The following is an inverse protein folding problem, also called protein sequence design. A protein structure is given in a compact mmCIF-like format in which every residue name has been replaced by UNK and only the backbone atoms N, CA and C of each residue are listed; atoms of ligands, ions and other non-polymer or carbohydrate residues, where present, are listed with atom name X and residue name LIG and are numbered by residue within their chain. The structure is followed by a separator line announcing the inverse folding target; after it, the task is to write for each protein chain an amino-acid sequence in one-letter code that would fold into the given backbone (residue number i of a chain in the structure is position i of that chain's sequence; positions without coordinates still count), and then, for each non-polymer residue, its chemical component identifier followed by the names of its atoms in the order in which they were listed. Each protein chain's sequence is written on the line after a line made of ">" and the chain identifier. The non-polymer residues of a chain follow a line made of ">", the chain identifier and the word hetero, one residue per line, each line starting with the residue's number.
data_IF_440235611720
#
_entry.id   IF_440235611720
#
_cell.length_a   1.000
_cell.length_b   1.000
_cell.length_c   1.000
_cell.angle_alpha   90.00
_cell.angle_beta   90.00
_cell.angle_gamma   90.00
#
_symmetry.space_group_name_H-M   'P 1'
#
loop_
_entity.id
_entity.type
_entity.pdbx_description
1 polymer ?
#
# COMPACT_ATOMS: atom_id res chain seq x y z
N UNK A 1 -19.37 -17.25 23.70
CA UNK A 1 -18.01 -17.86 23.15
C UNK A 1 -17.39 -17.16 22.18
N UNK A 2 -16.23 -17.20 23.00
CA UNK A 2 -15.46 -16.52 22.07
C UNK A 2 -14.75 -17.02 20.59
N UNK A 3 -15.04 -16.53 20.26
CA UNK A 3 -14.53 -17.04 18.29
C UNK A 3 -12.98 -17.18 18.37
N UNK A 4 -12.60 -18.11 18.53
CA UNK A 4 -11.06 -18.55 18.30
C UNK A 4 -10.96 -18.17 16.79
N UNK A 5 -9.79 -16.61 17.21
CA UNK A 5 -9.30 -16.71 15.85
C UNK A 5 -8.22 -18.28 15.43
N UNK A 6 -8.57 -18.81 14.55
CA UNK A 6 -7.32 -19.82 14.15
C UNK A 6 -6.48 -18.98 13.96
N UNK A 7 -5.42 -18.35 13.92
CA UNK A 7 -3.97 -18.17 13.67
C UNK A 7 -4.04 -19.43 12.40
N UNK A 8 -3.14 -18.52 11.97
CA UNK A 8 -2.13 -20.07 10.84
C UNK A 8 -0.58 -20.55 11.93
N UNK A 9 -0.93 -20.96 13.16
CA UNK A 9 0.17 -21.02 14.35
C UNK A 9 0.86 -22.37 13.96
N UNK A 10 1.62 -22.17 13.27
CA UNK A 10 2.99 -22.74 13.35
C UNK A 10 4.06 -22.14 14.36
N UNK A 11 3.56 -22.57 15.66
CA UNK A 11 4.38 -22.37 16.79
C UNK A 11 6.00 -22.27 16.47
N UNK A 12 6.17 -20.82 16.37
CA UNK A 12 7.54 -20.49 16.27
C UNK A 12 8.03 -20.48 17.69
N UNK A 13 9.61 -20.85 17.37
CA UNK A 13 10.27 -20.55 18.68
C UNK A 13 10.51 -19.43 19.46
N UNK A 14 11.33 -19.50 20.40
CA UNK A 14 11.39 -18.19 21.09
C UNK A 14 11.91 -16.96 20.79
N UNK A 15 12.39 -16.97 19.52
CA UNK A 15 12.87 -16.02 18.22
C UNK A 15 12.16 -15.82 16.76
N UNK A 16 10.56 -15.26 17.19
CA UNK A 16 10.16 -15.00 16.01
C UNK A 16 10.52 -14.26 15.30
N UNK A 17 11.21 -14.20 14.80
CA UNK A 17 11.85 -13.45 13.88
C UNK A 17 11.28 -13.92 12.27
N UNK A 18 10.75 -13.26 11.27
CA UNK A 18 10.38 -13.52 10.16
C UNK A 18 10.53 -12.15 9.41
N UNK A 19 10.22 -12.59 7.35
CA UNK A 19 10.39 -11.67 6.88
C UNK A 19 9.34 -11.52 5.67
N UNK A 20 8.63 -10.14 5.26
CA UNK A 20 7.71 -10.48 3.89
C UNK A 20 8.18 -9.40 2.87
N UNK A 21 7.94 -9.97 1.83
CA UNK A 21 8.05 -9.46 1.06
C UNK A 21 6.99 -8.90 0.00
N UNK A 22 7.44 -7.34 -0.01
CA UNK A 22 6.33 -6.03 -0.57
C UNK A 22 7.05 -5.81 -1.99
N UNK A 23 5.58 -5.69 -2.55
CA UNK A 23 5.56 -5.08 -3.95
C UNK A 23 4.86 -3.82 -3.45
N UNK A 24 4.77 -2.33 -4.42
CA UNK A 24 3.96 -1.70 -4.35
C UNK A 24 2.98 -1.43 -5.31
N UNK A 25 2.44 -0.50 -5.72
CA UNK A 25 1.40 -0.53 -6.89
C UNK A 25 2.01 -1.43 -8.07
N UNK A 26 1.36 -1.95 -8.94
CA UNK A 26 1.28 -3.18 -10.02
C UNK A 26 0.67 -2.36 -11.38
N UNK A 27 -0.20 -1.82 -11.21
CA UNK A 27 -0.97 -1.56 -12.19
C UNK A 27 -0.97 -2.79 -13.58
N UNK A 28 -1.20 -3.95 -13.43
CA UNK A 28 -1.03 -4.74 -14.04
C UNK A 28 -2.31 -4.73 -15.61
N UNK A 29 -1.64 -4.56 -16.50
CA UNK A 29 -2.33 -4.04 -17.80
C UNK A 29 -1.76 -5.07 -18.88
N UNK A 30 -2.58 -6.11 -19.43
CA UNK A 30 -2.09 -7.01 -20.58
C UNK A 30 -3.14 -6.64 -21.38
N UNK A 31 -4.56 -6.24 -21.29
CA UNK A 31 -5.38 -6.07 -21.70
C UNK A 31 -5.33 -4.69 -23.32
N UNK A 32 -6.18 -5.06 -24.70
CA UNK A 32 -6.22 -3.70 -25.17
C UNK A 32 -6.53 -2.65 -24.70
N UNK A 33 -6.00 -1.75 -25.21
CA UNK A 33 -6.46 -0.15 -24.49
C UNK A 33 -7.91 -0.17 -25.20
N UNK A 34 -8.56 -0.78 -26.08
CA UNK A 34 -9.97 -0.59 -26.64
C UNK A 34 -10.94 -1.44 -25.60
N UNK A 35 -10.72 -1.67 -24.31
CA UNK A 35 -11.42 -2.71 -23.77
C UNK A 35 -11.36 -1.49 -22.41
N UNK A 36 -10.85 -0.37 -22.38
CA UNK A 36 -10.87 0.41 -21.28
C UNK A 36 -12.22 1.60 -21.35
N UNK A 37 -12.98 2.16 -20.72
CA UNK A 37 -13.99 3.00 -20.22
C UNK A 37 -13.01 3.61 -19.39
N UNK A 38 -14.01 5.33 -19.91
CA UNK A 38 -13.71 6.19 -18.78
C UNK A 38 -14.83 5.85 -17.86
N UNK A 39 -14.15 6.32 -16.07
CA UNK A 39 -15.40 6.41 -15.35
C UNK A 39 -15.84 7.76 -15.19
N UNK A 40 -15.04 8.41 -16.14
CA UNK A 40 -15.95 10.25 -15.82
C UNK A 40 -17.12 9.80 -16.64
N UNK A 41 -18.16 10.04 -15.95
CA UNK A 41 -19.36 10.54 -16.82
C UNK A 41 -19.92 11.66 -17.78
N UNK A 42 -18.71 12.11 -18.13
CA UNK A 42 -18.37 13.01 -18.57
C UNK A 42 -17.65 12.43 -20.48
N UNK A 43 -18.76 13.11 -21.28
CA UNK A 43 -18.26 12.52 -22.41
C UNK A 43 -17.07 13.46 -23.34
N UNK A 44 -16.46 13.85 -22.45
CA UNK A 44 -15.30 14.27 -22.57
C UNK A 44 -14.40 13.82 -23.61
N UNK A 45 -13.97 13.83 -24.79
CA UNK A 45 -12.69 13.09 -25.95
C UNK A 45 -11.84 12.76 -25.36
N UNK A 46 -11.19 14.43 -24.81
CA UNK A 46 -9.80 14.64 -24.37
C UNK A 46 -9.56 13.45 -23.73
N UNK A 47 -10.36 13.68 -22.35
CA UNK A 47 -10.03 12.84 -21.28
C UNK A 47 -9.87 11.44 -21.39
N UNK A 48 -11.23 11.27 -22.46
CA UNK A 48 -10.96 9.10 -22.78
C UNK A 48 -9.70 9.41 -23.45
N UNK A 49 -9.14 10.04 -24.09
CA UNK A 49 -7.44 10.07 -24.94
C UNK A 49 -6.60 10.07 -24.09
N UNK A 50 -6.51 10.72 -22.73
CA UNK A 50 -5.25 11.13 -22.44
C UNK A 50 -5.51 10.00 -21.25
N UNK A 51 -6.48 9.70 -21.01
CA UNK A 51 -6.72 7.82 -20.32
C UNK A 51 -6.26 6.95 -20.99
N UNK A 52 -6.81 6.12 -22.56
CA UNK A 52 -6.03 5.40 -22.92
C UNK A 52 -4.91 5.59 -23.69
N UNK A 53 -4.10 7.06 -23.62
CA UNK A 53 -2.25 6.96 -23.76
C UNK A 53 -2.07 6.26 -22.35
N UNK A 54 -2.20 6.88 -21.41
CA UNK A 54 -1.99 6.39 -19.80
C UNK A 54 -1.60 4.45 -19.70
N UNK A 55 -3.11 4.53 -20.13
CA UNK A 55 -3.02 3.07 -20.03
C UNK A 55 -2.17 2.22 -21.54
N UNK A 56 -1.88 2.72 -22.08
CA UNK A 56 -1.05 2.49 -23.12
C UNK A 56 0.28 1.93 -22.25
N UNK A 57 0.54 3.02 -22.41
CA UNK A 57 1.82 3.20 -21.28
C UNK A 57 2.20 3.06 -20.26
N UNK A 58 0.90 2.23 -20.07
CA UNK A 58 1.13 1.29 -18.06
C UNK A 58 1.51 -0.16 -18.57
N UNK A 59 0.15 -0.15 -20.12
CA UNK A 59 0.79 -1.43 -20.57
C UNK A 59 1.59 -2.03 -21.21
N UNK A 60 2.50 -1.03 -21.57
CA UNK A 60 3.77 -1.22 -22.28
C UNK A 60 4.88 -1.29 -21.19
N UNK A 61 4.99 -0.60 -19.79
CA UNK A 61 5.59 -0.91 -19.19
C UNK A 61 5.59 -2.25 -17.79
N UNK A 62 4.19 -2.62 -18.07
CA UNK A 62 4.21 -3.77 -17.16
C UNK A 62 5.12 -5.15 -18.39
N UNK A 63 4.40 -5.11 -19.52
CA UNK A 63 5.22 -5.92 -20.12
C UNK A 63 6.71 -5.91 -20.22
N UNK A 64 7.29 -5.23 -20.71
CA UNK A 64 8.58 -4.66 -20.29
C UNK A 64 9.39 -5.25 -19.08
N UNK A 65 8.84 -4.64 -17.53
CA UNK A 65 9.33 -4.62 -16.60
C UNK A 65 8.96 -5.00 -15.65
N UNK A 66 7.52 -5.25 -15.57
CA UNK A 66 7.22 -5.70 -14.21
C UNK A 66 7.32 -7.31 -14.16
N UNK A 67 7.92 -8.24 -15.15
CA UNK A 67 8.04 -9.48 -15.12
C UNK A 67 9.60 -9.62 -14.15
N UNK A 68 10.14 -9.24 -14.43
CA UNK A 68 11.65 -8.69 -13.94
C UNK A 68 11.53 -8.57 -13.16
N UNK A 69 10.96 -7.32 -12.39
CA UNK A 69 10.81 -6.85 -10.68
C UNK A 69 10.07 -7.94 -10.50
N UNK A 70 9.02 -8.49 -10.45
CA UNK A 70 8.19 -10.09 -9.58
C UNK A 70 9.53 -11.13 -9.75
N UNK A 71 10.03 -11.36 -10.84
CA UNK A 71 10.74 -12.15 -11.08
C UNK A 71 12.29 -12.37 -9.53
N UNK A 72 12.41 -10.72 -9.15
CA UNK A 72 13.50 -10.15 -8.59
C UNK A 72 13.13 -10.25 -7.31
N UNK A 73 11.77 -9.78 -7.11
CA UNK A 73 10.88 -9.84 -5.37
C UNK A 73 11.01 -11.06 -4.92
N UNK A 74 10.76 -12.32 -5.86
CA UNK A 74 10.55 -13.47 -6.01
C UNK A 74 12.14 -14.55 -5.24
N UNK A 75 13.10 -13.43 -5.91
CA UNK A 75 14.03 -13.93 -5.19
C UNK A 75 14.62 -13.74 -3.83
N UNK A 76 14.17 -12.76 -3.37
CA UNK A 76 14.44 -11.97 -2.03
C UNK A 76 13.61 -13.17 -0.82
N UNK A 77 12.59 -14.17 -1.41
CA UNK A 77 11.77 -14.94 -0.81
C UNK A 77 13.24 -16.14 -0.07
N UNK A 78 13.08 -16.65 0.58
CA UNK A 78 13.93 -17.14 2.07
C UNK A 78 13.22 -18.40 3.14
N UNK A 79 13.95 -19.41 3.35
CA UNK A 79 13.01 -19.83 4.13
C UNK A 79 12.30 -19.55 5.71
N UNK A 80 12.36 -18.02 5.88
CA UNK A 80 12.32 -17.22 6.84
C UNK A 80 10.96 -16.48 6.89
N UNK A 81 10.91 -16.25 5.23
CA UNK A 81 9.42 -15.40 4.53
C UNK A 81 8.25 -16.02 4.87
N UNK A 82 7.30 -15.65 5.54
CA UNK A 82 6.05 -16.28 5.37
C UNK A 82 4.76 -15.67 4.77
N UNK A 83 4.85 -14.57 4.12
CA UNK A 83 3.81 -14.29 2.76
C UNK A 83 4.28 -13.18 1.57
N UNK A 84 3.77 -12.72 0.65
CA UNK A 84 4.22 -11.81 -0.09
C UNK A 84 3.04 -10.86 0.15
N UNK A 85 3.41 -9.30 -0.28
CA UNK A 85 2.47 -8.77 0.52
C UNK A 85 2.41 -7.49 -0.90
N UNK A 86 1.33 -6.72 -1.55
CA UNK A 86 0.95 -5.98 -2.84
C UNK A 86 0.58 -4.76 -2.29
N UNK A 87 0.62 -3.73 -2.30
CA UNK A 87 0.01 -2.76 -1.60
C UNK A 87 -0.65 -2.04 -2.16
N UNK A 88 -2.00 -2.50 -2.86
CA UNK A 88 -3.14 -1.85 -3.66
C UNK A 88 -2.65 -1.66 -5.21
N UNK A 89 -3.72 -0.94 -6.19
CA UNK A 89 -3.97 -0.86 -7.57
C UNK A 89 -3.01 -2.00 -8.12
N UNK A 90 -3.48 -3.38 -7.64
CA UNK A 90 -2.94 -4.48 -8.27
C UNK A 90 -2.68 -4.39 -10.06
N UNK A 91 -4.20 -3.92 -10.52
CA UNK A 91 -4.55 -3.89 -12.11
C UNK A 91 -4.53 -2.20 -12.48
N UNK A 92 -4.64 -2.32 -13.21
CA UNK A 92 -5.20 -0.85 -14.21
C UNK A 92 -6.01 -0.22 -13.96
N UNK A 93 -7.41 -1.21 -13.96
CA UNK A 93 -8.80 -0.46 -14.00
C UNK A 93 -9.47 -0.39 -15.06
N UNK A 94 -10.30 0.67 -14.82
CA UNK A 94 -10.95 1.35 -15.75
C UNK A 94 -11.83 0.45 -16.97
N UNK A 95 -11.19 -0.64 -16.73
CA UNK A 95 -12.38 -1.85 -17.65
C UNK A 95 -13.81 -1.70 -17.72
N UNK A 96 -14.37 -2.06 -19.20
CA UNK A 96 -15.27 -1.95 -19.72
C UNK A 96 -16.18 -2.68 -19.72
N UNK A 97 -16.18 -3.80 -18.85
CA UNK A 97 -17.21 -4.99 -18.25
C UNK A 97 -16.45 -5.57 -17.27
N UNK A 98 -17.43 -5.81 -15.98
CA UNK A 98 -17.11 -6.74 -14.72
C UNK A 98 -16.10 -8.06 -15.22
N UNK A 99 -16.86 -8.61 -16.16
CA UNK A 99 -15.89 -9.79 -16.81
C UNK A 99 -14.45 -9.20 -16.88
N UNK A 100 -13.89 -8.22 -17.77
CA UNK A 100 -12.64 -8.25 -17.65
C UNK A 100 -12.30 -7.37 -16.85
N UNK A 101 -12.47 -7.34 -15.95
CA UNK A 101 -12.05 -6.80 -14.93
C UNK A 101 -11.80 -8.19 -13.83
N UNK A 102 -13.01 -9.00 -13.68
CA UNK A 102 -12.61 -10.10 -13.15
C UNK A 102 -10.95 -11.37 -13.50
N UNK A 103 -11.37 -10.86 -14.94
CA UNK A 103 -9.85 -11.82 -15.97
C UNK A 103 -8.61 -10.85 -15.28
N UNK A 104 -8.90 -9.55 -15.70
CA UNK A 104 -7.27 -9.08 -14.86
C UNK A 104 -6.68 -9.48 -13.55
N UNK A 105 -8.14 -9.39 -12.87
CA UNK A 105 -7.71 -9.95 -11.33
C UNK A 105 -7.21 -11.38 -11.22
N UNK A 106 -7.66 -12.42 -12.15
CA UNK A 106 -7.35 -13.53 -11.89
C UNK A 106 -5.60 -13.60 -12.68
N UNK A 107 -6.03 -12.96 -13.50
CA UNK A 107 -4.38 -13.24 -14.39
C UNK A 107 -3.16 -12.41 -13.17
N UNK A 108 -3.75 -11.26 -13.20
CA UNK A 108 -2.61 -11.03 -12.21
C UNK A 108 -2.32 -11.71 -10.98
N UNK A 109 -3.23 -12.07 -9.97
CA UNK A 109 -2.70 -13.47 -9.50
C UNK A 109 -2.14 -14.21 -9.53
N UNK A 110 -2.53 -15.12 -10.81
CA UNK A 110 -1.69 -16.40 -11.59
C UNK A 110 -0.24 -15.64 -11.68
N UNK A 111 -0.14 -14.46 -12.43
CA UNK A 111 1.39 -13.98 -12.55
C UNK A 111 2.12 -13.81 -11.27
N UNK A 112 1.53 -13.43 -10.05
CA UNK A 112 2.30 -13.91 -8.84
C UNK A 112 2.13 -15.06 -8.56
N UNK A 113 1.47 -15.70 -8.57
CA UNK A 113 1.72 -17.12 -8.32
C UNK A 113 2.75 -17.67 -9.21
N UNK A 114 2.91 -17.19 -10.39
CA UNK A 114 3.64 -17.92 -11.25
C UNK A 114 5.47 -17.41 -10.90
N UNK A 115 5.59 -16.46 -10.71
CA UNK A 115 6.53 -15.44 -10.31
C UNK A 115 7.37 -16.33 -8.60
N UNK A 116 5.98 -16.11 -7.74
CA UNK A 116 6.95 -16.46 -6.26
C UNK A 116 6.61 -18.09 -6.17
N UNK A 117 5.87 -19.19 -7.14
CA UNK A 117 6.82 -20.49 -7.45
C UNK A 117 5.61 -21.23 -6.34
N UNK A 118 4.07 -20.55 -5.55
CA UNK A 118 3.74 -21.00 -5.02
C UNK A 118 4.25 -21.29 -3.05
N UNK A 119 5.26 -20.45 -3.19
CA UNK A 119 6.29 -20.84 -1.88
C UNK A 119 5.93 -20.31 -0.63
N UNK A 120 5.03 -18.56 -1.12
CA UNK A 120 4.42 -17.82 0.09
C UNK A 120 3.11 -17.31 -0.34
N UNK A 121 1.92 -17.56 0.51
CA UNK A 121 0.98 -17.01 0.08
C UNK A 121 0.59 -15.05 -0.09
N UNK A 122 0.27 -14.80 -1.03
CA UNK A 122 -0.05 -13.38 -1.71
C UNK A 122 -1.03 -12.86 -1.16
N UNK A 123 -0.69 -11.30 0.32
CA UNK A 123 -1.87 -10.76 0.40
C UNK A 123 -1.63 -9.32 -0.22
N UNK A 124 -2.49 -9.11 -0.57
CA UNK A 124 -2.77 -7.71 -1.20
C UNK A 124 -4.15 -6.41 -0.28
N UNK A 125 -4.14 -5.23 -0.66
CA UNK A 125 -5.27 -4.46 0.01
C UNK A 125 -5.93 -4.00 -1.45
N UNK A 126 -6.72 -3.65 -1.29
CA UNK A 126 -7.78 -2.76 -2.26
C UNK A 126 -7.09 -1.24 -2.71
N UNK A 127 -6.87 -1.32 -3.35
CA UNK A 127 -6.40 0.31 -4.49
C UNK A 127 -7.26 0.89 -5.02
N UNK A 128 -7.18 2.27 -5.27
CA UNK A 128 -8.01 3.11 -6.06
C UNK A 128 -8.68 2.63 -7.65
N UNK A 129 -7.45 2.12 -8.09
CA UNK A 129 -7.49 1.05 -9.74
C UNK A 129 -8.59 -0.25 -9.53
N UNK A 130 -8.11 -0.74 -8.72
CA UNK A 130 -9.17 -2.22 -8.31
C UNK A 130 -10.40 -2.10 -8.22
N UNK A 131 -11.24 -1.16 -8.24
CA UNK A 131 -12.80 -0.85 -8.27
C UNK A 131 -12.86 0.00 -8.75
N UNK A 132 -12.00 0.89 -10.24
CA UNK A 132 -12.14 1.37 -10.77
C UNK A 132 -12.63 0.81 -12.17
N UNK A 133 -13.74 1.22 -12.72
CA UNK A 133 -14.50 0.22 -14.00
C UNK A 133 -15.61 0.18 -14.18
N UNK A 134 -16.70 -0.48 -14.87
CA UNK A 134 -17.74 -1.16 -15.15
C UNK A 134 -17.93 -2.43 -14.06
N UNK A 135 -18.82 -1.72 -13.09
CA UNK A 135 -18.90 -3.03 -12.45
C UNK A 135 -17.61 -3.69 -11.26
N UNK A 136 -16.74 -2.89 -11.51
CA UNK A 136 -15.05 -3.07 -11.08
C UNK A 136 -15.32 -3.54 -9.21
N UNK A 137 -16.05 -2.66 -8.59
CA UNK A 137 -16.45 -2.66 -7.02
C UNK A 137 -17.00 -3.89 -6.73
N UNK A 138 -18.38 -4.33 -7.00
CA UNK A 138 -19.20 -4.74 -6.90
C UNK A 138 -18.31 -6.87 -7.65
N UNK A 139 -17.48 -6.38 -8.50
CA UNK A 139 -16.36 -7.87 -9.20
C UNK A 139 -15.17 -7.36 -7.82
N UNK A 140 -14.60 -6.80 -7.32
CA UNK A 140 -13.84 -6.72 -6.59
C UNK A 140 -14.03 -7.25 -5.52
N UNK A 141 -15.26 -6.51 -4.55
CA UNK A 141 -15.48 -7.11 -3.21
C UNK A 141 -16.09 -8.59 -3.00
N UNK A 142 -15.99 -9.07 -4.02
CA UNK A 142 -16.67 -10.42 -4.41
C UNK A 142 -15.48 -11.37 -4.58
N UNK A 143 -14.79 -11.00 -5.42
CA UNK A 143 -13.29 -11.89 -5.42
C UNK A 143 -12.49 -11.79 -4.78
N UNK A 144 -12.19 -10.57 -4.07
CA UNK A 144 -10.81 -10.51 -3.83
C UNK A 144 -10.99 -11.04 -1.71
N UNK A 145 -12.26 -11.31 -1.02
CA UNK A 145 -12.20 -11.81 -0.30
C UNK A 145 -11.65 -13.04 -0.19
N UNK A 146 -12.61 -13.45 -1.06
CA UNK A 146 -12.69 -15.38 -1.02
C UNK A 146 -11.28 -15.58 -1.59
N UNK A 147 -10.52 -15.27 -2.75
CA UNK A 147 -8.95 -15.19 -2.82
C UNK A 147 -8.14 -14.92 -1.62
N UNK A 148 -8.38 -14.21 -0.63
CA UNK A 148 -7.88 -14.07 0.05
C UNK A 148 -7.85 -14.98 1.54
N UNK A 149 -9.51 -15.84 1.68
CA UNK A 149 -9.43 -16.75 2.52
C UNK A 149 -8.38 -17.98 2.23
N UNK A 150 -8.54 -17.59 0.99
CA UNK A 150 -7.63 -19.17 0.30
C UNK A 150 -6.20 -19.32 0.31
N UNK A 151 -5.65 -17.79 0.10
CA UNK A 151 -4.19 -17.49 0.63
C UNK A 151 -4.23 -17.50 1.83
N UNK A 152 -4.55 -17.53 2.92
CA UNK A 152 -4.94 -17.15 4.84
C UNK A 152 -5.15 -18.08 4.63
N UNK A 153 -5.74 -19.53 4.28
CA UNK A 153 -6.29 -20.42 4.94
C UNK A 153 -7.86 -19.81 6.11
N UNK A 154 -7.93 -19.10 5.91
CA UNK A 154 -9.05 -18.49 7.39
C UNK A 154 -10.49 -17.85 6.03
N UNK A 155 -11.18 -17.60 7.11
CA UNK A 155 -12.48 -16.92 6.41
C UNK A 155 -12.48 -15.95 6.61
N UNK A 156 -12.89 -14.52 5.24
CA UNK A 156 -12.60 -13.49 4.45
C UNK A 156 -13.63 -13.01 4.20
N UNK A 157 -14.43 -12.30 4.68
CA UNK A 157 -15.85 -11.99 4.01
C UNK A 157 -15.73 -10.59 3.91
N UNK A 158 -14.70 -9.63 3.84
CA UNK A 158 -14.55 -8.03 3.58
C UNK A 158 -13.38 -7.91 2.85
N UNK A 159 -13.33 -6.70 2.33
CA UNK A 159 -11.77 -5.88 2.17
C UNK A 159 -10.91 -5.66 3.36
N UNK A 160 -12.04 -5.06 4.18
CA UNK A 160 -11.31 -4.72 5.47
C UNK A 160 -11.53 -6.08 6.34
N UNK A 161 -10.13 -6.33 6.75
CA UNK A 161 -9.65 -8.18 7.77
C UNK A 161 -8.29 -7.71 8.49
N UNK A 162 -8.52 -8.81 9.28
CA UNK A 162 -7.17 -8.97 9.82
C UNK A 162 -6.62 -10.47 10.52
N UNK A 163 -5.61 -10.51 10.73
CA UNK A 163 -4.60 -11.50 10.82
C UNK A 163 -3.67 -11.79 11.34
N UNK A 164 -2.86 -12.46 12.11
CA UNK A 164 -1.85 -12.36 13.06
C UNK A 164 -0.59 -13.47 12.26
N UNK A 165 0.76 -13.06 12.46
CA UNK A 165 1.71 -13.61 12.31
C UNK A 165 2.64 -13.95 13.63
N UNK A 166 2.65 -14.91 14.39
CA UNK A 166 2.73 -15.28 15.27
C UNK A 166 2.09 -14.22 16.18
N UNK A 167 3.17 -13.47 16.99
CA UNK A 167 2.66 -12.23 18.23
C UNK A 167 2.30 -11.06 17.59
N UNK A 168 2.09 -10.78 16.20
CA UNK A 168 1.98 -9.67 15.30
C UNK A 168 0.69 -9.54 14.61
N UNK A 169 -0.03 -8.61 14.28
CA UNK A 169 -1.04 -8.13 13.96
C UNK A 169 -1.24 -7.08 12.80
N UNK A 170 -1.44 -8.16 11.49
CA UNK A 170 -1.96 -7.21 10.30
C UNK A 170 -3.43 -6.86 10.22
N UNK A 171 -3.61 -5.45 9.80
CA UNK A 171 -4.98 -4.87 10.04
C UNK A 171 -4.92 -4.35 8.66
N UNK A 172 -5.73 -4.68 7.18
CA UNK A 172 -5.70 -4.68 6.13
C UNK A 172 -6.78 -3.44 5.93
N UNK A 173 -6.77 -2.44 5.76
CA UNK A 173 -8.23 -1.48 5.56
C UNK A 173 -8.68 -0.75 4.53
N UNK A 174 -9.57 -1.00 4.01
CA UNK A 174 -9.96 -0.39 2.55
C UNK A 174 -10.09 1.28 3.01
N UNK A 175 -9.37 1.90 2.45
CA UNK A 175 -9.23 3.26 2.34
C UNK A 175 -10.14 3.70 1.08
N UNK A 176 -11.03 3.20 0.33
CA UNK A 176 -11.92 3.64 -0.82
C UNK A 176 -13.31 3.39 0.00
N UNK A 177 -12.87 2.48 0.74
CA UNK A 177 -14.67 2.09 1.21
C UNK A 177 -14.57 1.55 2.74
N UNK A 178 -13.77 3.01 3.34
CA UNK A 178 -14.09 2.70 5.25
C UNK A 178 -14.78 1.64 5.99
N UNK A 179 -14.53 0.67 6.45
CA UNK A 179 -15.18 -0.01 7.14
C UNK A 179 -14.99 0.17 8.82
N UNK A 180 -14.99 1.94 9.14
CA UNK A 180 -15.07 2.00 10.68
C UNK A 180 -15.24 1.52 11.69
N UNK A 181 -16.28 0.66 11.49
CA UNK A 181 -16.77 -0.48 12.36
C UNK A 181 -15.68 -1.70 12.82
N UNK A 182 -15.59 -2.17 11.71
CA UNK A 182 -14.65 -3.37 11.23
C UNK A 182 -13.34 -2.87 12.03
N UNK A 183 -12.77 -2.14 11.26
CA UNK A 183 -11.28 -1.50 11.98
C UNK A 183 -10.83 -1.24 13.52
N UNK A 184 -12.31 -0.60 14.36
CA UNK A 184 -12.26 -0.96 15.33
C UNK A 184 -12.37 -2.16 16.00
N UNK A 185 -13.26 -2.91 15.65
CA UNK A 185 -13.26 -4.58 16.36
C UNK A 185 -12.03 -4.81 16.12
N UNK A 186 -11.16 -4.80 14.78
CA UNK A 186 -10.01 -5.37 14.99
C UNK A 186 -8.86 -5.10 15.54
N UNK A 187 -8.60 -3.53 15.82
CA UNK A 187 -7.72 -3.20 16.69
C UNK A 187 -8.15 -3.50 18.51
N UNK A 188 -9.85 -3.96 18.65
CA UNK A 188 -9.79 -4.60 19.45
C UNK A 188 -9.25 -5.86 20.14
N UNK A 189 -9.65 -6.46 18.63
CA UNK A 189 -9.04 -8.10 19.13
C UNK A 189 -7.56 -8.17 18.74
N UNK A 190 -7.09 -7.47 18.25
CA UNK A 190 -5.73 -7.36 18.50
C UNK A 190 -5.23 -6.42 19.98
N UNK A 191 -5.42 -6.13 20.13
CA UNK A 191 -4.92 -5.33 21.43
C UNK A 191 -3.86 -6.07 21.94
N UNK A 192 -2.76 -5.57 22.22
CA UNK A 192 -1.53 -6.21 23.44
C UNK A 192 -0.46 -7.03 22.22
N UNK A 193 -0.85 -7.23 20.90
CA UNK A 193 0.09 -7.41 19.57
C UNK A 193 1.06 -6.57 19.83
N UNK A 194 2.36 -7.51 19.95
CA UNK A 194 3.85 -7.15 19.79
C UNK A 194 4.25 -5.81 18.53
N UNK A 195 3.43 -6.19 17.78
CA UNK A 195 3.46 -4.81 16.73
C UNK A 195 2.06 -4.89 15.67
N UNK A 196 1.75 -3.91 15.70
CA UNK A 196 0.85 -3.52 14.88
C UNK A 196 0.77 -2.89 13.29
N UNK A 197 0.89 -3.89 12.68
CA UNK A 197 0.70 -3.06 10.96
C UNK A 197 -0.42 -2.99 10.85
N UNK A 198 -0.50 -1.86 10.01
CA UNK A 198 -1.72 -1.11 9.26
C UNK A 198 -1.19 -1.45 7.91
N UNK A 199 -2.02 -2.26 7.42
CA UNK A 199 -1.70 -2.50 5.55
C UNK A 199 -3.11 -1.52 4.80
N UNK A 200 -2.75 -0.37 4.38
CA UNK A 200 -3.75 0.35 3.71
C UNK A 200 -3.08 0.84 2.65
N UNK A 201 -3.75 0.78 1.32
CA UNK A 201 -3.44 1.39 -0.09
C UNK A 201 -3.18 3.06 0.18
N UNK A 202 -4.18 3.75 0.43
CA UNK A 202 -3.45 5.09 0.80
C UNK A 202 -2.83 5.48 1.86
N UNK A 203 -1.90 6.18 2.01
CA UNK A 203 -1.35 7.05 3.16
C UNK A 203 -2.23 7.35 4.37
N UNK A 204 -1.67 7.23 5.57
CA UNK A 204 -2.42 7.71 6.58
C UNK A 204 -2.26 8.95 6.94
N UNK A 205 -1.14 9.44 6.33
CA UNK A 205 -0.55 10.94 6.38
C UNK A 205 -0.74 11.69 5.33
N UNK A 206 -1.35 12.97 5.23
CA UNK A 206 -0.95 13.79 3.78
C UNK A 206 0.34 13.44 2.75
N UNK A 207 0.69 13.27 1.69
CA UNK A 207 1.51 12.82 0.87
C UNK A 207 2.02 14.31 0.00
N UNK A 208 2.98 14.44 -0.01
CA UNK A 208 3.58 16.01 -1.03
C UNK A 208 3.59 15.42 -2.16
N UNK A 209 2.17 15.65 -3.01
CA UNK A 209 1.71 15.71 -4.06
C UNK A 209 0.36 16.15 -4.65
N UNK A 210 -0.11 15.98 -5.83
CA UNK A 210 -0.76 16.86 -6.51
C UNK A 210 -1.99 16.36 -5.81
N UNK A 211 -2.26 15.36 -5.07
CA UNK A 211 -3.59 14.90 -4.55
C UNK A 211 -3.44 14.28 -3.11
N UNK A 212 -2.79 15.72 -2.36
CA UNK A 212 -2.68 15.52 -0.94
C UNK A 212 -3.45 15.02 -0.17
N UNK A 213 -4.77 15.13 -0.84
CA UNK A 213 -6.02 14.37 0.47
C UNK A 213 -6.62 12.36 -0.49
N UNK A 214 -5.40 12.31 -0.68
CA UNK A 214 -5.87 11.25 -1.15
C UNK A 214 -5.15 10.24 -0.10
N UNK A 215 -5.33 10.27 0.95
CA UNK A 215 -5.11 9.23 2.17
C UNK A 215 -6.40 8.82 2.80
N UNK A 216 -6.26 7.86 3.90
CA UNK A 216 -6.83 7.34 4.88
C UNK A 216 -8.32 8.36 5.47
N UNK A 217 -9.16 8.65 5.59
CA UNK A 217 -10.12 9.29 5.76
C UNK A 217 -9.46 11.14 5.08
N UNK A 218 -8.79 11.05 4.00
CA UNK A 218 -8.69 12.52 3.28
C UNK A 218 -9.97 13.30 3.22
N UNK A 219 -10.66 13.01 2.97
CA UNK A 219 -12.31 14.16 2.43
C UNK A 219 -12.08 15.55 3.26
N UNK A 220 -12.27 16.06 2.31
CA UNK A 220 -12.56 17.46 3.66
C UNK A 220 -13.78 17.61 3.82
N UNK A 221 -14.17 16.68 5.13
CA UNK A 221 -16.00 16.84 5.56
C UNK A 221 -15.34 16.38 6.53
N UNK A 222 -16.53 16.73 7.64
CA UNK A 222 -16.42 17.16 9.29
C UNK A 222 -16.31 15.74 9.46
N UNK A 223 -16.81 14.62 8.76
CA UNK A 223 -16.96 13.31 9.02
C UNK A 223 -15.91 12.95 8.85
N UNK A 224 -15.03 12.80 7.70
CA UNK A 224 -13.81 12.69 7.88
C UNK A 224 -12.90 12.79 8.32
N UNK A 225 -12.65 14.33 9.16
CA UNK A 225 -12.23 14.63 9.67
C UNK A 225 -11.78 14.29 11.03
N UNK A 226 -12.96 14.09 11.59
CA UNK A 226 -13.52 13.23 12.95
C UNK A 226 -12.41 12.20 12.95
N UNK A 227 -13.10 11.65 12.09
CA UNK A 227 -12.68 9.59 11.62
C UNK A 227 -11.30 9.81 11.44
N UNK A 228 -10.52 10.41 10.58
CA UNK A 228 -9.30 10.77 10.30
C UNK A 228 -8.13 11.14 11.57
N UNK A 229 -8.95 11.63 12.65
CA UNK A 229 -8.17 12.57 13.85
C UNK A 229 -8.78 11.18 14.86
N UNK A 230 -9.74 10.14 14.81
CA UNK A 230 -10.17 9.12 15.69
C UNK A 230 -8.85 8.52 15.14
N UNK A 231 -8.75 7.50 14.53
CA UNK A 231 -7.77 6.55 13.69
C UNK A 231 -5.88 7.04 13.59
N UNK A 232 -6.09 8.36 13.90
CA UNK A 232 -4.57 8.66 13.68
C UNK A 232 -4.21 8.65 15.55
N UNK A 233 -5.20 8.57 16.40
CA UNK A 233 -4.86 8.32 18.14
C UNK A 233 -4.71 6.77 17.87
N UNK A 234 -6.10 6.36 17.40
CA UNK A 234 -5.76 4.57 18.01
C UNK A 234 -4.68 4.06 17.57
N UNK A 235 -4.08 4.71 16.04
CA UNK A 235 -3.08 3.89 15.55
C UNK A 235 -1.66 4.40 16.58
N UNK A 236 -1.78 5.96 16.42
CA UNK A 236 -0.79 6.30 17.85
C UNK A 236 -0.06 5.48 18.68
N UNK A 237 -1.68 5.15 19.43
CA UNK A 237 -1.35 4.63 21.01
C UNK A 237 -0.92 3.21 20.84
N UNK A 238 -1.10 2.75 19.40
CA UNK A 238 -0.81 1.34 19.86
C UNK A 238 0.70 1.49 18.41
N UNK A 239 1.41 2.28 18.33
CA UNK A 239 2.56 2.62 18.31
C UNK A 239 2.57 1.75 16.59
N UNK A 240 1.41 1.93 15.65
CA UNK A 240 1.18 1.42 14.82
C UNK A 240 2.58 1.66 13.83
N UNK A 241 2.75 0.42 12.49
CA UNK A 241 3.38 0.63 11.19
C UNK A 241 2.53 0.40 10.39
N UNK A 242 2.75 1.43 9.77
CA UNK A 242 1.63 1.70 8.48
C UNK A 242 2.90 1.46 7.32
N UNK A 243 1.92 0.64 6.42
CA UNK A 243 2.57 0.10 5.01
C UNK A 243 1.58 0.18 3.60
N UNK A 244 1.99 1.12 2.82
CA UNK A 244 1.32 2.00 2.30
C UNK A 244 1.39 2.09 0.44
N UNK A 245 0.96 2.23 -0.09
CA UNK A 245 1.60 2.31 -1.65
C UNK A 245 0.91 3.79 -2.37
N UNK A 246 -0.12 3.57 -3.31
CA UNK A 246 -0.88 4.98 -3.92
C UNK A 246 0.20 5.83 -4.28
N UNK A 247 0.81 6.68 -4.20
CA UNK A 247 1.92 7.86 -3.77
C UNK A 247 2.71 7.69 -5.41
N UNK A 248 3.35 6.18 -5.17
CA UNK A 248 4.36 6.26 -6.74
C UNK A 248 5.71 6.72 -6.24
N UNK A 249 5.84 6.67 -5.16
CA UNK A 249 7.26 7.11 -4.22
C UNK A 249 7.86 6.25 -3.62
N UNK A 250 8.90 5.75 -2.95
CA UNK A 250 9.21 5.65 -1.35
C UNK A 250 9.57 6.33 -0.82
N UNK A 251 8.31 6.39 -0.02
CA UNK A 251 8.36 7.70 1.17
C UNK A 251 8.73 6.78 2.78
N UNK A 252 9.63 7.75 3.64
CA UNK A 252 9.98 7.12 5.15
C UNK A 252 9.51 8.17 5.72
N UNK A 253 8.21 8.21 6.81
CA UNK A 253 8.07 9.34 8.27
C UNK A 253 7.77 8.35 8.89
N UNK A 254 8.16 9.18 9.75
CA UNK A 254 8.30 8.55 11.86
C UNK A 254 7.70 10.23 12.22
N UNK A 255 6.64 9.94 12.93
CA UNK A 255 5.93 10.64 14.00
C UNK A 255 5.19 10.72 15.12
N UNK A 256 5.84 11.57 16.09
CA UNK A 256 4.78 11.20 17.55
C UNK A 256 4.08 12.56 17.71
N UNK A 257 2.75 12.22 18.16
CA UNK A 257 1.64 12.69 18.43
C UNK A 257 0.26 11.73 19.05
N UNK A 258 -0.86 12.60 19.38
CA UNK A 258 -1.85 11.65 20.24
C UNK A 258 -1.43 10.77 21.11
N UNK A 259 -0.35 10.98 21.93
CA UNK A 259 0.27 9.76 22.68
C UNK A 259 0.64 8.88 22.34
N UNK A 260 1.30 9.24 21.37
CA UNK A 260 2.26 7.89 21.07
C UNK A 260 3.04 7.86 19.42
N UNK A 261 3.04 6.93 18.96
CA UNK A 261 4.08 6.64 17.73
C UNK A 261 3.35 6.34 16.37
N UNK A 262 3.78 6.84 15.04
CA UNK A 262 3.15 6.46 13.88
C UNK A 262 4.50 5.95 13.12
N UNK A 263 4.56 5.03 12.66
CA UNK A 263 6.36 4.97 11.42
C UNK A 263 5.04 4.67 10.21
N UNK A 264 5.03 5.60 9.37
CA UNK A 264 4.43 4.49 7.90
C UNK A 264 6.00 4.75 6.45
N UNK A 265 5.50 3.36 6.38
CA UNK A 265 6.78 3.34 5.12
C UNK A 265 5.36 3.27 3.75
N UNK A 266 5.63 4.16 2.58
CA UNK A 266 5.07 3.78 1.67
C UNK A 266 6.23 3.65 0.60
N UNK A 267 5.80 2.09 0.07
CA UNK A 267 6.15 1.47 -1.25
C UNK A 267 6.35 2.63 -2.67
N UNK A 268 7.03 2.54 -3.34
CA UNK A 268 6.56 2.75 -4.98
C UNK A 268 6.38 1.46 -6.03
N UNK A 269 5.59 2.28 -6.75
CA UNK A 269 5.35 1.52 -8.03
C UNK A 269 6.33 0.40 -8.75
N UNK A 270 5.75 -1.20 -8.86
CA UNK A 270 6.74 -2.10 -9.59
C UNK A 270 6.93 -1.97 -10.93
N UNK A 271 6.13 -0.91 -11.50
CA UNK A 271 5.97 -0.65 -13.22
C UNK A 271 6.82 0.70 -13.73
N UNK A 272 7.32 0.93 -12.44
CA UNK A 272 8.09 2.61 -12.68
C UNK A 272 9.20 2.38 -13.68
N UNK A 273 9.54 3.59 -14.34
CA UNK A 273 10.64 3.65 -15.70
C UNK A 273 12.11 3.45 -14.75
N UNK A 274 13.11 3.25 -16.02
CA UNK A 274 14.67 2.45 -15.28
C UNK A 274 15.39 3.87 -15.10
N UNK A 275 14.51 5.12 -14.92
CA UNK A 275 15.01 6.13 -14.39
C UNK A 275 14.91 6.10 -12.63
N UNK A 276 14.03 5.56 -12.14
CA UNK A 276 13.93 4.94 -11.21
C UNK A 276 14.32 3.96 -9.92
N UNK A 277 15.54 3.47 -11.03
CA UNK A 277 16.39 2.14 -10.31
C UNK A 277 16.98 3.09 -9.35
N UNK A 278 17.44 4.58 -9.57
CA UNK A 278 18.14 4.94 -8.37
C UNK A 278 17.91 5.19 -7.02
N UNK A 279 18.34 5.52 -6.02
CA UNK A 279 18.17 6.07 -5.21
C UNK A 279 18.18 7.24 -4.87
N UNK A 280 17.04 8.46 -5.25
CA UNK A 280 17.70 10.07 -5.17
C UNK A 280 16.39 10.45 -4.31
N UNK A 281 17.21 10.73 -3.40
CA UNK A 281 16.28 11.52 -2.18
C UNK A 281 16.05 12.98 -2.90
N UNK A 282 14.46 13.37 -2.86
CA UNK A 282 13.61 14.43 -3.15
C UNK A 282 13.58 15.45 -2.30
N UNK A 283 13.15 15.21 -0.92
CA UNK A 283 12.80 15.68 0.38
C UNK A 283 13.76 15.19 1.45
N UNK A 284 13.80 15.80 2.19
CA UNK A 284 14.04 15.03 3.57
C UNK A 284 14.04 15.95 4.63
N UNK A 285 14.06 15.09 5.97
CA UNK A 285 13.31 16.16 7.03
C UNK A 285 12.39 16.73 7.16
N UNK A 286 11.51 16.73 8.65
CA UNK A 286 10.44 17.44 8.91
C UNK A 286 9.86 19.00 8.44
N UNK A 287 10.90 19.47 8.09
CA UNK A 287 10.78 21.07 7.38
C UNK A 287 10.61 20.83 5.93
N UNK A 288 10.35 19.37 5.15
CA UNK A 288 10.80 19.66 3.45
C UNK A 288 9.04 19.27 3.69
N UNK A 289 8.92 18.34 4.45
CA UNK A 289 7.07 18.13 4.25
C UNK A 289 6.25 18.76 3.88
N UNK A 290 5.49 18.49 2.99
CA UNK A 290 4.48 19.51 2.02
C UNK A 290 5.30 20.67 1.21
N UNK A 291 6.51 20.61 1.23
CA UNK A 291 6.76 21.61 0.14
C UNK A 291 7.16 21.38 -1.38
N UNK A 292 7.43 20.21 -1.50
CA UNK A 292 7.35 19.16 -2.93
C UNK A 292 5.90 20.10 -3.21
N UNK A 293 4.95 20.06 -2.56
CA UNK A 293 3.36 20.20 -3.15
C UNK A 293 3.33 21.44 -3.51
N UNK A 294 3.92 22.63 -2.66
CA UNK A 294 3.92 23.79 -3.73
C UNK A 294 4.76 23.97 -4.64
N UNK A 295 5.55 23.74 -5.42
CA UNK A 295 6.07 23.70 -6.64
C UNK A 295 5.41 23.31 -7.54
N UNK A 296 4.20 22.38 -7.17
CA UNK A 296 3.29 21.66 -8.57
C UNK A 296 2.34 22.62 -9.04
N UNK A 297 2.15 22.16 -10.57
CA UNK A 297 1.30 23.13 -10.92
C UNK A 297 0.14 21.62 -11.79
N UNK A 298 -1.22 22.06 -11.68
CA UNK A 298 -1.97 21.44 -12.74
C UNK A 298 -1.38 21.51 -14.23
N UNK A 299 -2.54 20.80 -14.70
CA UNK A 299 -2.58 20.28 -16.25
C UNK A 299 -2.38 21.86 -16.61
N UNK A 300 -3.08 22.35 -16.56
CA UNK A 300 -3.69 23.58 -16.87
C UNK A 300 -2.73 24.97 -16.13
N UNK A 301 -1.38 24.69 -15.93
CA UNK A 301 -0.30 25.68 -15.15
C UNK A 301 -1.17 26.26 -13.81
N UNK A 302 -2.01 26.49 -13.64
CA UNK A 302 -2.40 26.91 -12.66
C UNK A 302 -2.13 26.30 -11.41
N UNK A 303 -1.53 27.34 -10.04
CA UNK A 303 -1.25 26.76 -8.99
C UNK A 303 -2.69 25.53 -8.15
N UNK A 304 -1.53 24.23 -7.52
CA UNK A 304 -2.68 23.31 -7.13
C UNK A 304 -2.86 24.19 -5.66
N UNK A 305 -4.49 23.64 -5.43
CA UNK A 305 -4.84 23.70 -4.09
C UNK A 305 -4.01 24.08 -2.91
N UNK A 306 -3.85 25.27 -1.92
CA UNK A 306 -3.48 25.05 -1.06
C UNK A 306 -3.89 24.59 -0.15
N UNK A 307 -2.88 23.39 0.62
CA UNK A 307 -3.05 22.55 1.71
C UNK A 307 -2.33 22.86 2.73
N UNK A 308 -1.15 24.16 2.66
CA UNK A 308 -0.50 24.20 4.13
C UNK A 308 -1.09 23.74 5.18
N UNK A 309 -2.10 24.15 5.46
CA UNK A 309 -3.19 24.09 7.33
C UNK A 309 -2.72 22.53 7.29
N UNK A 310 -3.11 21.65 6.07
CA UNK A 310 -3.00 20.37 6.17
C UNK A 310 -1.85 19.56 6.86
N UNK A 311 -1.13 20.04 6.03
CA UNK A 311 0.73 19.60 6.41
C UNK A 311 1.38 20.22 7.68
N UNK A 312 0.71 21.22 8.02
CA UNK A 312 0.70 22.04 9.11
C UNK A 312 0.36 21.39 10.38
N UNK A 313 -0.80 20.10 10.60
CA UNK A 313 -1.26 19.52 11.62
C UNK A 313 -0.34 18.28 11.91
N UNK A 314 0.32 17.78 10.81
CA UNK A 314 1.49 17.02 11.11
C UNK A 314 2.63 16.82 11.39
N UNK A 315 3.23 18.10 10.67
CA UNK A 315 4.77 18.52 10.84
C UNK A 315 5.19 18.58 11.84
N UNK A 316 4.75 19.25 13.41
CA UNK A 316 5.28 19.32 14.24
C UNK A 316 5.63 18.12 14.99
N UNK A 317 4.43 16.67 14.97
CA UNK A 317 5.12 15.81 15.63
C UNK A 317 6.20 14.19 14.24
N UNK A 318 6.15 15.29 13.18
CA UNK A 318 7.27 14.64 12.17
C UNK A 318 9.04 14.68 13.02
N UNK A 319 9.67 13.66 13.61
CA UNK A 319 10.81 13.21 13.54
C UNK A 319 11.97 12.76 12.56
N UNK A 320 11.38 12.05 11.54
CA UNK A 320 12.09 11.71 10.38
C UNK A 320 11.24 11.55 9.18
N UNK A 321 11.57 12.41 7.85
CA UNK A 321 10.66 12.25 7.01
C UNK A 321 11.69 11.99 5.37
N UNK A 322 11.73 11.29 4.86
CA UNK A 322 12.17 11.41 3.06
C UNK A 322 11.56 10.85 2.32
N UNK A 323 11.76 11.39 0.93
CA UNK A 323 10.74 10.68 -0.48
C UNK A 323 12.20 10.40 -1.02
N UNK A 324 12.01 9.28 -2.06
CA UNK A 324 12.59 9.29 -3.26
C UNK A 324 11.77 8.96 -3.94
N UNK A 325 12.01 9.40 -5.71
CA UNK A 325 11.24 8.40 -6.54
C UNK A 325 11.63 7.06 -6.97
N UNK A 326 12.77 6.58 -6.43
CA UNK A 326 13.33 5.36 -6.74
C UNK A 326 12.17 3.80 -6.55
N UNK A 327 11.89 3.11 -7.43
CA UNK A 327 10.98 2.12 -7.26
C UNK A 327 11.47 0.48 -6.99
N UNK A 328 11.04 -0.17 -6.82
CA UNK A 328 11.81 -1.70 -6.53
C UNK A 328 10.70 -2.24 -6.02
N UNK A 329 11.94 -3.46 -5.37
CA UNK A 329 11.35 -4.62 -4.35
C UNK A 329 11.77 -4.35 -2.55
N UNK A 330 10.75 -4.63 -1.87
CA UNK A 330 10.90 -4.39 -0.31
C UNK A 330 10.86 -5.49 -0.06
N UNK A 331 12.06 -5.59 1.26
CA UNK A 331 11.89 -6.64 2.31
C UNK A 331 11.64 -6.23 3.68
N UNK A 332 9.75 -6.86 4.50
CA UNK A 332 9.86 -5.98 6.00
C UNK A 332 10.87 -7.33 6.43
N UNK A 333 11.78 -6.84 7.60
CA UNK A 333 12.14 -7.53 8.66
C UNK A 333 11.56 -6.93 9.70
N UNK A 334 10.96 -8.19 10.49
CA UNK A 334 10.28 -8.54 11.81
C UNK A 334 10.71 -9.62 12.80
N UNK A 335 11.43 -8.80 13.96
CA UNK A 335 11.81 -9.68 15.04
C UNK A 335 11.01 -8.82 16.37
N UNK A 336 11.16 -9.56 17.43
CA UNK A 336 11.33 -9.07 19.36
C UNK A 336 12.32 -8.25 19.27
N UNK A 337 13.57 -7.58 18.36
CA UNK A 337 14.55 -6.90 18.44
C UNK A 337 13.98 -5.52 17.68
N UNK A 338 13.25 -5.50 16.58
CA UNK A 338 12.81 -4.04 15.91
C UNK A 338 12.37 -4.65 14.08
N UNK A 339 12.23 -3.87 13.55
CA UNK A 339 11.11 -3.78 12.59
C UNK A 339 12.02 -2.96 11.75
N UNK A 340 12.55 -3.39 10.32
CA UNK A 340 12.97 -2.87 9.17
C UNK A 340 12.32 -3.27 8.19
N UNK A 341 12.60 -2.08 7.15
CA UNK A 341 12.45 -2.32 5.69
C UNK A 341 13.79 -2.20 4.63
N UNK A 342 14.30 -3.65 4.24
CA UNK A 342 15.42 -3.18 3.39
C UNK A 342 14.53 -3.14 1.65
N UNK A 343 15.43 -2.41 1.02
CA UNK A 343 14.62 -1.78 -0.11
C UNK A 343 15.75 -1.98 -1.60
N UNK A 344 15.61 -2.75 -2.24
CA UNK A 344 16.22 -2.83 -3.48
C UNK A 344 15.80 -2.56 -4.60
N UNK A 345 16.51 -1.34 -5.36
CA UNK A 345 15.96 -0.37 -6.14
C UNK A 345 16.14 -1.26 -7.75
N UNK A 346 15.22 -1.20 -8.42
CA UNK A 346 15.20 -1.62 -9.87
C UNK A 346 14.77 -3.34 -9.47
N UNK A 347 15.56 -3.62 -10.66
CA UNK A 347 16.03 -5.15 -10.81
C UNK A 347 17.28 -5.61 -10.16
N UNK A 348 17.92 -4.82 -9.08
CA UNK A 348 19.17 -5.06 -8.28
C UNK A 348 19.00 -6.11 -7.07
N UNK A 349 20.07 -6.43 -6.95
CA UNK A 349 20.43 -7.82 -6.22
C UNK A 349 21.00 -7.16 -4.71
N UNK A 350 21.63 -5.88 -4.74
CA UNK A 350 22.33 -5.11 -3.46
C UNK A 350 21.47 -4.35 -3.24
N UNK A 351 21.62 -4.63 -1.74
CA UNK A 351 21.10 -3.78 -0.52
C UNK A 351 21.06 -1.87 -1.36
N UNK A 352 19.98 -1.27 -1.32
CA UNK A 352 20.32 0.00 -1.73
C UNK A 352 19.80 0.89 -0.55
N UNK A 353 18.83 0.25 0.69
CA UNK A 353 18.55 1.51 1.60
C UNK A 353 17.69 0.44 2.16
N UNK A 354 17.88 0.46 3.74
CA UNK A 354 17.35 0.37 4.70
C UNK A 354 16.69 1.32 5.65
N UNK A 355 15.68 0.91 6.36
CA UNK A 355 15.06 2.01 6.59
C UNK A 355 14.89 1.02 7.70
N UNK A 356 14.76 1.67 9.22
CA UNK A 356 14.51 1.14 10.68
C UNK A 356 12.78 2.16 10.56
N UNK A 357 11.92 0.86 11.36
CA UNK A 357 10.67 1.20 11.20
C UNK A 357 10.77 1.46 12.92
N UNK A 358 11.36 0.57 13.76
CA UNK A 358 11.07 0.01 14.95
C UNK A 358 12.43 -0.10 15.52
N UNK A 359 13.16 0.58 16.05
CA UNK A 359 14.23 -0.11 17.43
C UNK A 359 13.50 -0.92 18.59
N UNK A 360 15.08 -1.10 18.81
CA UNK A 360 14.78 -2.43 19.89
C UNK A 360 14.57 -1.21 20.92
N UNK A 361 13.68 -1.03 21.93
CA UNK A 361 13.52 -0.80 23.07
C UNK A 361 14.42 -0.73 24.04
N UNK A 362 14.88 0.23 24.01
CA UNK A 362 16.56 0.63 25.01
C UNK A 362 15.82 0.58 26.27
N UNK A 363 16.03 -0.48 27.01
CA UNK A 363 16.17 -1.11 28.28
C UNK A 363 16.60 0.03 29.59
#
# INVERSE_FOLDING_TARGET
>A
MPFSAQAMTRRAGRDDSYNIVILGDTHFDTEPASVYHSNYNEPVEWLNRVQRAEFARNGEMWRERCPRLLKRAACLVDKDTRQAMQMGDLIQGDCGSGEVHRKMLEDVMNSFKAAFGGKVPLVTVAGNHDIRGTQAKEVYHEYMPARMSEELGMKIDKTTFGYGIGDDAYLVLDFNNPDDAEAERLLKEFDGARHTFIVVHGPVFPYDSASARWFYHGKNTAEHTEARLHFRREFAQRQAIVLTGHVHRTEFADWYGDGGRITQMTMNSVWARPELDKYDIIAEGAGSYGELRKTMKRDDGKPIRDETALFDEYRPGLKSYSVSKAAGSYKLNVSGKGVSVDFYAGDSSFLTKKFVLRDKPTL
#
